data_IF_756991445854
#
_entry.id   IF_756991445854
#
_cell.length_a   1.000
_cell.length_b   1.000
_cell.length_c   1.000
_cell.angle_alpha   90.00
_cell.angle_beta   90.00
_cell.angle_gamma   90.00
#
_symmetry.space_group_name_H-M   'P 1'
#
loop_
_entity.id
_entity.type
_entity.pdbx_description
1 polymer ?
#
# COMPACT_ATOMS: atom_id res chain seq x y z
N UNK A 1 6.26 14.93 -9.57
CA UNK A 1 5.65 13.59 -10.04
C UNK A 1 3.87 13.25 -9.45
N UNK A 2 3.12 12.35 -10.28
CA UNK A 2 1.83 12.34 -9.64
C UNK A 2 2.09 11.66 -8.27
N UNK A 3 0.86 11.98 -7.57
CA UNK A 3 0.57 11.47 -5.98
C UNK A 3 0.68 10.17 -6.31
N UNK A 4 0.37 9.55 -7.45
CA UNK A 4 -0.48 8.08 -7.96
C UNK A 4 0.93 7.03 -7.49
N UNK A 5 1.83 7.68 -8.36
CA UNK A 5 3.22 7.68 -8.31
C UNK A 5 4.38 7.60 -7.24
N UNK A 6 4.15 8.57 -6.81
CA UNK A 6 4.78 8.70 -5.55
C UNK A 6 4.27 7.31 -4.08
N UNK A 7 3.20 6.74 -4.30
CA UNK A 7 2.47 6.12 -3.13
C UNK A 7 2.88 4.82 -3.69
N UNK A 8 3.09 4.53 -5.12
CA UNK A 8 3.56 3.45 -5.57
C UNK A 8 4.99 3.27 -5.47
N UNK A 9 5.51 4.13 -5.87
CA UNK A 9 6.78 3.87 -5.44
C UNK A 9 7.58 3.71 -4.03
N UNK A 10 6.97 4.25 -2.76
CA UNK A 10 7.04 4.85 -1.31
C UNK A 10 6.43 3.25 -0.88
N UNK A 11 5.33 2.59 -1.61
CA UNK A 11 5.31 1.25 -1.50
C UNK A 11 6.06 -0.34 -2.10
N UNK A 12 6.23 0.09 -2.88
CA UNK A 12 7.71 -1.11 -3.62
C UNK A 12 8.56 -0.64 -2.46
N UNK A 13 9.34 0.23 -2.41
CA UNK A 13 10.57 0.41 -1.82
C UNK A 13 10.35 0.10 -0.35
N UNK A 14 9.22 0.20 0.26
CA UNK A 14 8.89 -0.58 1.45
C UNK A 14 8.48 -1.87 1.59
N UNK A 15 7.53 -2.67 0.74
CA UNK A 15 7.57 -3.91 0.18
C UNK A 15 9.66 -4.67 -0.24
N UNK A 16 9.97 -3.85 -1.07
CA UNK A 16 11.33 -4.62 -0.80
C UNK A 16 11.89 -4.98 0.45
N UNK A 17 12.26 -3.55 1.39
CA UNK A 17 12.68 -3.80 2.94
C UNK A 17 12.43 -4.81 3.21
N UNK A 18 11.21 -5.33 3.12
CA UNK A 18 10.23 -5.93 4.12
C UNK A 18 10.54 -7.55 3.42
N UNK A 19 10.68 -7.81 1.82
CA UNK A 19 11.15 -8.60 1.39
C UNK A 19 12.21 -9.31 1.69
N UNK A 20 12.71 -8.36 1.97
CA UNK A 20 14.50 -8.89 2.68
C UNK A 20 14.62 -9.26 3.71
N UNK A 21 13.93 -9.07 4.44
CA UNK A 21 13.40 -9.04 6.12
C UNK A 21 12.86 -10.45 6.25
N UNK A 22 12.21 -10.75 5.22
CA UNK A 22 10.97 -12.00 5.23
C UNK A 22 11.51 -13.03 5.65
N UNK A 23 10.90 -13.95 6.53
CA UNK A 23 11.35 -15.50 6.48
C UNK A 23 10.87 -16.08 4.81
N UNK A 24 11.64 -17.15 4.96
CA UNK A 24 11.43 -17.85 3.32
C UNK A 24 9.97 -18.41 3.21
N UNK A 25 9.34 -18.15 4.12
CA UNK A 25 7.38 -18.36 3.65
C UNK A 25 6.26 -17.45 4.16
N UNK A 26 6.04 -16.50 2.88
CA UNK A 26 4.90 -15.95 3.03
C UNK A 26 4.74 -14.85 4.12
N UNK A 27 5.54 -13.68 4.46
CA UNK A 27 5.69 -13.24 5.72
C UNK A 27 4.64 -12.02 5.50
N UNK A 28 3.64 -11.95 6.31
CA UNK A 28 2.65 -10.90 6.38
C UNK A 28 3.35 -9.91 7.05
N UNK A 29 2.91 -8.59 6.64
CA UNK A 29 3.33 -7.26 7.51
C UNK A 29 2.32 -6.21 7.18
N UNK A 30 2.12 -5.36 8.14
CA UNK A 30 1.33 -3.75 8.23
C UNK A 30 2.22 -3.28 8.68
N UNK A 31 1.97 -1.77 8.34
CA UNK A 31 3.46 -0.72 8.98
C UNK A 31 2.09 0.58 8.72
N UNK A 32 2.35 1.59 9.46
CA UNK A 32 1.91 2.85 9.22
C UNK A 32 2.61 3.49 9.46
N UNK A 33 3.19 4.47 8.10
CA UNK A 33 4.09 5.70 8.53
C UNK A 33 3.74 6.83 7.92
N UNK A 34 4.83 8.21 8.69
CA UNK A 34 4.56 9.56 7.79
C UNK A 34 5.12 9.78 6.72
N UNK A 35 4.26 10.27 5.27
CA UNK A 35 5.51 10.00 3.98
C UNK A 35 4.51 12.01 3.67
N UNK A 36 5.64 12.71 3.16
CA UNK A 36 5.38 13.57 2.28
C UNK A 36 4.82 13.28 0.98
N UNK A 37 3.67 13.73 0.82
CA UNK A 37 2.86 13.71 -0.68
C UNK A 37 1.97 14.73 -0.89
N UNK A 38 2.16 14.65 -2.23
CA UNK A 38 1.94 15.97 -2.41
C UNK A 38 2.22 17.29 -1.54
N UNK A 39 1.25 18.63 -1.29
CA UNK A 39 1.73 19.46 -0.55
C UNK A 39 2.15 19.58 0.77
N UNK A 40 1.82 18.28 1.41
CA UNK A 40 2.29 17.65 2.79
C UNK A 40 1.98 16.14 3.03
N UNK A 41 2.53 16.12 4.68
CA UNK A 41 2.85 15.27 5.41
C UNK A 41 1.41 14.68 5.35
N UNK A 42 1.17 12.88 4.66
CA UNK A 42 -0.10 12.29 5.30
C UNK A 42 0.29 10.87 6.13
N UNK A 43 0.06 10.23 6.42
CA UNK A 43 -0.21 8.84 7.09
C UNK A 43 -0.63 7.65 5.78
N UNK A 44 0.64 7.16 5.47
CA UNK A 44 0.25 5.53 4.58
C UNK A 44 0.12 4.28 5.32
N UNK A 45 -0.34 3.74 4.98
CA UNK A 45 -0.78 2.48 5.54
C UNK A 45 -0.59 1.58 4.63
N UNK A 46 0.13 0.41 4.67
CA UNK A 46 0.96 -0.74 3.90
C UNK A 46 0.72 -1.54 4.57
N UNK A 47 -0.32 -2.13 3.74
CA UNK A 47 -0.12 -4.07 4.01
C UNK A 47 -0.32 -4.90 3.40
N UNK A 48 -0.05 -6.31 3.36
CA UNK A 48 0.29 -7.32 2.64
C UNK A 48 1.42 -8.44 2.88
N UNK A 49 1.36 -8.98 1.95
CA UNK A 49 2.49 -10.20 2.07
C UNK A 49 3.32 -10.24 1.32
N UNK A 50 4.72 -10.76 1.83
CA UNK A 50 6.37 -11.07 0.89
C UNK A 50 6.34 -12.20 1.15
N UNK A 51 6.35 -12.91 -0.11
CA UNK A 51 7.17 -14.43 -0.36
C UNK A 51 9.12 -14.13 -0.66
N UNK A 52 9.38 -14.48 0.43
CA UNK A 52 11.02 -14.39 0.01
C UNK A 52 11.59 -15.55 -0.48
N UNK A 53 11.02 -16.61 -0.99
CA UNK A 53 11.74 -17.49 -2.06
C UNK A 53 10.95 -17.18 -3.32
N UNK A 54 10.09 -16.80 -3.73
CA UNK A 54 9.23 -16.63 -4.80
C UNK A 54 9.83 -15.22 -5.49
N UNK A 55 10.49 -14.40 -4.16
CA UNK A 55 10.34 -12.75 -3.96
C UNK A 55 9.26 -11.78 -4.85
N UNK A 56 8.29 -12.25 -4.89
CA UNK A 56 6.71 -11.51 -5.39
C UNK A 56 5.87 -11.55 -4.10
N UNK A 57 4.69 -10.93 -3.78
CA UNK A 57 3.68 -10.59 -2.86
C UNK A 57 2.85 -9.65 -3.29
N UNK A 58 2.06 -9.11 -2.33
CA UNK A 58 0.65 -8.53 -2.53
C UNK A 58 0.94 -7.44 -1.87
N UNK A 59 0.79 -5.96 -1.73
CA UNK A 59 0.94 -4.61 -1.41
C UNK A 59 -0.04 -3.94 -1.47
N UNK A 60 -0.77 -3.60 -0.46
CA UNK A 60 -1.90 -3.04 -0.48
C UNK A 60 -1.62 -1.40 0.36
N UNK A 61 -1.73 -0.10 -0.81
CA UNK A 61 -0.77 1.27 0.03
C UNK A 61 -2.02 1.86 0.05
N UNK A 62 -2.92 2.76 1.38
CA UNK A 62 -3.36 3.61 1.53
C UNK A 62 -3.05 5.10 2.11
N UNK A 63 -3.20 5.88 1.54
CA UNK A 63 -3.03 7.45 1.92
C UNK A 63 -3.65 7.94 2.33
N UNK A 64 -4.11 8.40 3.51
CA UNK A 64 -4.56 9.10 4.52
C UNK A 64 -5.68 8.54 4.74
N UNK A 65 -5.80 7.35 5.15
CA UNK A 65 -6.69 6.53 5.71
C UNK A 65 -7.35 6.96 7.27
N UNK A 66 -8.87 7.14 7.48
CA UNK A 66 -9.04 6.79 8.81
C UNK A 66 -8.46 5.91 9.61
N UNK A 67 -8.43 5.94 11.09
CA UNK A 67 -7.64 5.12 11.90
C UNK A 67 -8.06 4.01 12.07
N UNK A 68 -9.65 4.48 11.79
CA UNK A 68 -10.43 2.91 11.91
C UNK A 68 -10.48 2.10 10.47
N UNK A 69 -9.99 2.06 9.42
CA UNK A 69 -9.41 1.75 8.42
C UNK A 69 -8.05 0.57 8.52
N UNK A 70 -7.33 1.26 9.27
CA UNK A 70 -6.09 0.61 9.53
C UNK A 70 -6.01 -0.97 10.31
N UNK A 71 -7.10 -1.05 10.82
CA UNK A 71 -7.53 -2.51 11.70
C UNK A 71 -8.47 -3.04 10.61
N UNK A 72 -9.16 -2.71 9.77
CA UNK A 72 -10.09 -3.19 8.93
C UNK A 72 -9.55 -4.29 7.83
N UNK A 73 -8.14 -3.80 7.33
CA UNK A 73 -7.50 -4.10 5.98
C UNK A 73 -6.60 -5.16 6.94
N UNK A 74 -6.41 -6.48 6.54
CA UNK A 74 -5.65 -7.76 7.00
C UNK A 74 -4.59 -7.80 5.95
N UNK A 75 -3.72 -8.30 7.12
CA UNK A 75 -2.71 -8.49 6.00
C UNK A 75 -2.51 -10.14 5.09
N UNK A 76 -2.03 -9.95 4.20
CA UNK A 76 -2.22 -11.76 3.19
C UNK A 76 -3.90 -11.76 2.83
N UNK A 77 -4.55 -11.23 3.15
CA UNK A 77 -5.91 -11.27 2.49
C UNK A 77 -5.64 -10.21 0.96
N UNK A 78 -6.60 -11.31 -0.38
CA UNK A 78 -7.18 -10.47 -1.55
C UNK A 78 -8.44 -9.90 -1.20
N UNK A 79 -8.71 -8.81 -1.11
CA UNK A 79 -9.82 -8.44 -1.52
C UNK A 79 -10.35 -7.88 -2.68
N UNK A 80 -10.03 -8.39 -3.52
CA UNK A 80 -10.53 -8.25 -5.06
C UNK A 80 -10.73 -7.14 -5.50
N UNK A 81 -11.32 -6.59 -6.62
CA UNK A 81 -11.11 -5.07 -7.13
C UNK A 81 -12.24 -4.62 -6.42
N UNK A 82 -13.87 -4.95 -6.40
CA UNK A 82 -15.13 -4.49 -5.61
C UNK A 82 -14.93 -4.30 -4.58
N UNK A 83 -14.49 -5.49 -4.06
CA UNK A 83 -14.00 -5.33 -2.37
C UNK A 83 -13.77 -4.19 -1.29
N UNK A 84 -12.39 -4.45 -2.39
CA UNK A 84 -11.33 -3.28 -1.33
C UNK A 84 -11.80 -2.01 -1.80
N UNK A 85 -12.28 -1.22 -2.95
CA UNK A 85 -13.11 -0.31 -3.45
C UNK A 85 -14.53 -0.13 -2.58
N UNK A 86 -14.80 -0.79 -1.90
CA UNK A 86 -16.54 -0.93 -1.18
C UNK A 86 -15.80 -0.48 0.64
N UNK A 87 -14.24 -0.94 1.07
CA UNK A 87 -14.05 -0.67 2.44
C UNK A 87 -13.28 0.60 2.05
N UNK A 88 -12.52 1.23 1.60
CA UNK A 88 -11.53 2.21 1.48
C UNK A 88 -12.61 3.48 1.00
N UNK A 89 -13.66 3.35 0.14
CA UNK A 89 -14.25 4.32 -0.51
C UNK A 89 -14.69 5.45 0.85
N UNK A 90 -14.52 7.44 0.67
CA UNK A 90 -14.76 7.64 1.45
C UNK A 90 -13.87 7.89 3.16
N UNK A 91 -13.42 6.93 2.95
CA UNK A 91 -12.19 6.43 4.49
C UNK A 91 -10.59 6.53 3.65
N UNK A 92 -9.87 7.16 2.71
CA UNK A 92 -8.62 7.54 2.21
C UNK A 92 -8.75 8.61 0.84
N UNK A 93 -7.70 9.03 0.76
CA UNK A 93 -7.24 9.94 -0.08
C UNK A 93 -6.79 8.86 -1.46
N UNK A 94 -6.08 8.08 -1.27
CA UNK A 94 -6.05 7.21 -2.33
C UNK A 94 -5.77 5.57 -2.06
N UNK A 95 -6.08 4.29 -2.17
CA UNK A 95 -5.87 3.06 -2.18
C UNK A 95 -5.17 2.68 -3.52
N UNK A 96 -4.36 1.94 -3.62
CA UNK A 96 -3.64 1.10 -4.33
C UNK A 96 -3.24 -0.41 -3.78
N UNK A 97 -3.64 -1.36 -4.53
CA UNK A 97 -3.75 -2.95 -4.45
C UNK A 97 -2.17 -3.15 -5.57
N UNK A 98 -1.40 -3.51 -5.39
CA UNK A 98 -0.16 -3.97 -6.29
C UNK A 98 0.09 -5.74 -5.83
N UNK A 99 0.32 -5.76 -7.18
CA UNK A 99 1.07 -7.18 -7.28
C UNK A 99 2.50 -6.64 -7.39
N UNK A 100 3.12 -7.03 -6.89
CA UNK A 100 5.18 -6.91 -6.79
C UNK A 100 5.50 -8.38 -7.59
N UNK A 101 6.27 -8.67 -8.69
CA UNK A 101 6.90 -9.26 -8.90
C UNK A 101 8.48 -8.74 -8.42
N UNK A 102 9.49 -8.98 -7.60
CA UNK A 102 10.81 -8.44 -6.85
C UNK A 102 11.80 -9.09 -8.28
N UNK A 103 12.00 -10.30 -8.40
CA UNK A 103 12.75 -10.77 -9.51
C UNK A 103 12.89 -10.67 -10.89
N UNK A 104 11.45 -9.46 -11.27
CA UNK A 104 11.13 -9.14 -12.47
C UNK A 104 12.27 -7.83 -13.10
N UNK A 105 12.59 -7.41 -13.80
CA UNK A 105 12.97 -6.09 -14.33
C UNK A 105 11.91 -5.21 -13.64
N UNK A 106 12.41 -3.96 -14.00
CA UNK A 106 11.40 -3.05 -13.30
C UNK A 106 10.43 -2.29 -14.11
N UNK A 107 10.50 -2.61 -15.53
CA UNK A 107 9.24 -2.36 -16.31
C UNK A 107 8.11 -3.31 -16.05
N UNK A 108 8.30 -4.43 -15.57
CA UNK A 108 7.39 -6.15 -15.18
C UNK A 108 7.30 -5.93 -13.76
N UNK A 109 7.68 -5.50 -12.85
CA UNK A 109 7.87 -5.89 -11.42
C UNK A 109 7.04 -5.26 -10.53
N UNK A 110 5.82 -4.63 -11.04
CA UNK A 110 5.07 -3.92 -10.57
C UNK A 110 3.86 -3.92 -11.64
N UNK A 111 2.30 -4.40 -10.76
CA UNK A 111 1.20 -3.97 -11.35
C UNK A 111 0.22 -3.65 -10.47
N UNK A 112 -0.52 -2.75 -11.20
CA UNK A 112 -1.73 -2.22 -10.11
C UNK A 112 -3.04 -3.07 -10.72
N UNK A 113 -3.41 -3.61 -9.34
CA UNK A 113 -4.37 -4.53 -9.61
C UNK A 113 -5.60 -3.88 -9.63
N UNK A 114 -5.81 -3.08 -8.54
CA UNK A 114 -7.48 -2.10 -8.26
C UNK A 114 -6.90 -0.61 -7.40
N UNK A 115 -7.40 0.72 -7.78
CA UNK A 115 -7.06 1.51 -7.62
C UNK A 115 -8.70 2.53 -6.98
N UNK A 116 -8.51 3.07 -6.08
CA UNK A 116 -9.32 3.75 -5.79
C UNK A 116 -8.49 5.69 -5.54
N UNK A 117 -9.47 6.47 -5.83
CA UNK A 117 -9.42 7.74 -5.64
C UNK A 117 -10.13 8.41 -5.26
N UNK A 118 -10.00 9.33 -3.97
CA UNK A 118 -10.73 10.18 -3.92
C UNK A 118 -11.40 11.32 -4.57
N UNK A 119 -12.46 12.10 -4.88
CA UNK A 119 -12.30 13.62 -5.84
C UNK A 119 -11.90 14.33 -5.04
N UNK A 120 -12.24 14.30 -3.73
CA UNK A 120 -11.53 15.80 -2.68
C UNK A 120 -10.39 15.52 -1.73
N UNK A 121 -9.62 15.53 -1.69
CA UNK A 121 -8.39 14.86 -0.74
C UNK A 121 -8.48 15.80 0.69
N UNK A 122 -8.59 15.24 1.34
CA UNK A 122 -7.98 16.10 2.76
C UNK A 122 -7.22 16.27 3.01
N UNK A 123 -6.88 17.33 4.05
CA UNK A 123 -5.70 17.68 5.06
C UNK A 123 -5.26 16.10 5.57
N UNK A 124 -4.51 15.63 6.26
CA UNK A 124 -3.61 14.94 7.08
C UNK A 124 -4.73 14.43 7.79
N UNK A 125 -5.26 13.18 8.22
CA UNK A 125 -6.34 12.92 9.82
C UNK A 125 -6.03 12.48 10.44
N UNK A 126 -4.22 12.14 10.41
CA UNK A 126 -3.44 11.64 11.84
C UNK A 126 -2.05 11.96 11.20
N UNK A 127 -1.00 12.03 12.56
CA UNK A 127 0.73 11.57 12.27
C UNK A 127 1.08 10.74 12.69
N UNK A 128 1.75 9.66 12.15
CA UNK A 128 2.43 8.70 13.18
C UNK A 128 4.03 9.24 13.68
N UNK A 129 3.95 9.77 14.95
CA UNK A 129 5.61 10.13 15.94
C UNK A 129 5.92 8.91 15.88
#
# INVERSE_FOLDING_TARGET
MNIVEQVKQTAVSSFHNILRASAHHNGRFRMVLTTRIGDGDKPLLIVGNAHGVVEDGHCIAILNPDKDLANLIRPGCAYGIGGLKKIVSKRCDLALDLWIDAYKGPKHAVSVIARYRARHPKPAKFIVS
#
